data_IF_558851812909
#
_entry.id   IF_558851812909
#
_cell.length_a   1.000
_cell.length_b   1.000
_cell.length_c   1.000
_cell.angle_alpha   90.00
_cell.angle_beta   90.00
_cell.angle_gamma   90.00
#
_symmetry.space_group_name_H-M   'P 1'
#
loop_
_entity.id
_entity.type
_entity.pdbx_description
1 polymer ?
#
# COMPACT_ATOMS: atom_id res chain seq x y z
N UNK A 1 -19.29 2.54 -2.52
CA UNK A 1 -20.78 2.41 -3.51
C UNK A 1 -20.00 2.66 -4.50
N UNK A 2 -19.46 1.91 -5.58
CA UNK A 2 -19.38 2.35 -7.04
C UNK A 2 -20.61 2.58 -7.40
N UNK A 3 -20.00 3.90 -8.61
CA UNK A 3 -21.36 4.48 -9.04
C UNK A 3 -20.63 4.66 -10.65
N UNK A 4 -21.74 4.24 -11.53
CA UNK A 4 -21.04 5.10 -13.25
C UNK A 4 -22.03 6.20 -12.69
N UNK A 5 -21.40 7.52 -13.30
CA UNK A 5 -22.00 8.95 -13.88
C UNK A 5 -21.84 8.94 -14.77
N UNK A 6 -22.41 9.09 -15.63
CA UNK A 6 -22.45 9.88 -17.35
C UNK A 6 -21.70 11.67 -17.33
N UNK A 7 -20.95 12.01 -17.64
CA UNK A 7 -19.87 13.60 -17.91
C UNK A 7 -21.42 14.20 -19.03
N UNK A 8 -20.84 15.52 -19.04
CA UNK A 8 -21.82 16.57 -19.97
C UNK A 8 -20.98 16.20 -21.37
N UNK A 9 -19.83 15.83 -21.38
CA UNK A 9 -19.60 14.98 -22.69
C UNK A 9 -19.94 13.70 -23.12
N UNK A 10 -20.82 13.28 -22.75
CA UNK A 10 -21.24 11.88 -23.28
C UNK A 10 -20.70 10.71 -22.15
N UNK A 11 -19.34 10.92 -22.09
CA UNK A 11 -18.56 10.24 -21.36
C UNK A 11 -19.10 9.07 -20.18
N UNK A 12 -18.61 8.18 -19.58
CA UNK A 12 -19.15 7.97 -18.19
C UNK A 12 -17.65 8.01 -17.37
N UNK A 13 -17.84 7.56 -16.27
CA UNK A 13 -16.56 8.03 -15.13
C UNK A 13 -17.16 6.58 -14.22
N UNK A 14 -16.52 5.96 -13.64
CA UNK A 14 -17.10 5.03 -12.30
C UNK A 14 -16.31 6.00 -11.35
N UNK A 15 -17.25 6.09 -10.52
CA UNK A 15 -17.26 7.11 -9.48
C UNK A 15 -17.14 6.19 -7.83
N UNK A 16 -16.08 6.18 -6.93
CA UNK A 16 -16.23 5.86 -5.87
C UNK A 16 -16.63 6.48 -4.82
N UNK A 17 -17.86 6.66 -4.01
CA UNK A 17 -18.52 6.97 -3.37
C UNK A 17 -18.17 6.40 -1.91
N UNK A 18 -17.58 6.98 -0.84
CA UNK A 18 -17.31 7.07 0.71
C UNK A 18 -19.06 7.39 0.83
N UNK A 19 -19.23 6.71 1.67
CA UNK A 19 -20.80 7.00 2.36
C UNK A 19 -20.51 7.69 3.58
N UNK A 20 -19.48 7.88 3.96
CA UNK A 20 -18.96 8.42 5.45
C UNK A 20 -17.09 9.40 5.06
N UNK A 21 -17.34 10.90 5.93
CA UNK A 21 -16.27 11.11 6.19
C UNK A 21 -15.23 10.45 6.50
N UNK A 22 -15.47 9.16 7.30
CA UNK A 22 -14.46 8.34 7.85
C UNK A 22 -13.72 7.68 6.96
N UNK A 23 -12.39 7.81 6.49
CA UNK A 23 -11.39 6.99 5.93
C UNK A 23 -10.69 6.17 6.79
N UNK A 24 -10.29 4.75 6.74
CA UNK A 24 -9.61 3.78 7.50
C UNK A 24 -9.28 2.64 6.65
N UNK A 25 -8.25 2.20 7.04
CA UNK A 25 -7.38 0.80 5.77
C UNK A 25 -7.61 -0.53 7.06
N UNK A 26 -7.09 -1.65 6.83
CA UNK A 26 -6.61 -2.35 7.22
C UNK A 26 -5.55 -3.21 6.92
N UNK A 27 -4.59 -3.66 7.93
CA UNK A 27 -3.45 -4.69 6.70
C UNK A 27 -3.72 -6.19 7.82
N UNK A 28 -3.78 -6.78 7.44
CA UNK A 28 -4.23 -8.43 7.69
C UNK A 28 -3.06 -9.55 7.23
N UNK A 29 -2.87 -10.08 7.84
CA UNK A 29 -2.64 -11.49 7.60
C UNK A 29 -3.39 -12.64 8.11
N UNK A 30 -4.25 -13.53 6.88
CA UNK A 30 -4.55 -14.57 7.04
C UNK A 30 -4.54 -15.99 7.23
N UNK A 31 -4.61 -16.78 7.74
CA UNK A 31 -4.15 -18.52 7.84
C UNK A 31 -4.95 -18.64 6.22
N UNK A 32 -4.10 -19.54 5.23
CA UNK A 32 -4.49 -19.86 4.14
C UNK A 32 -5.32 -21.68 4.57
N UNK A 33 -5.03 -22.24 6.27
CA UNK A 33 -5.66 -23.46 6.21
C UNK A 33 -7.42 -23.34 6.97
N UNK A 34 -6.94 -22.25 7.51
CA UNK A 34 -8.67 -21.90 8.23
C UNK A 34 -9.14 -20.65 7.89
N UNK A 35 -8.82 -19.84 7.94
CA UNK A 35 -9.67 -18.19 7.06
C UNK A 35 -9.26 -17.46 8.22
N UNK A 36 -8.27 -18.02 9.48
CA UNK A 36 -8.56 -16.92 10.81
C UNK A 36 -7.93 -16.15 10.47
N UNK A 37 -7.87 -14.88 11.22
CA UNK A 37 -6.60 -13.75 11.26
C UNK A 37 -5.94 -13.26 11.97
N UNK A 38 -4.03 -13.88 12.26
CA UNK A 38 -3.62 -14.24 12.61
C UNK A 38 -3.21 -12.94 13.18
N UNK A 39 -2.70 -11.64 11.85
CA UNK A 39 -3.31 -10.42 13.29
C UNK A 39 -3.33 -9.48 11.86
N UNK A 40 -3.92 -8.36 12.54
CA UNK A 40 -4.74 -7.24 11.80
C UNK A 40 -4.02 -5.77 12.39
N UNK A 41 -4.10 -4.85 11.44
CA UNK A 41 -3.72 -3.40 11.45
C UNK A 41 -4.45 -2.55 10.94
N UNK A 42 -4.71 -1.69 11.77
CA UNK A 42 -5.88 -0.52 11.14
C UNK A 42 -4.98 0.53 11.08
N UNK A 43 -5.29 1.36 9.88
CA UNK A 43 -4.61 2.95 9.44
C UNK A 43 -5.73 3.71 9.40
N UNK A 44 -4.94 5.07 9.56
CA UNK A 44 -6.19 6.06 9.42
C UNK A 44 -6.62 6.69 7.99
N UNK A 45 -5.79 6.13 7.11
CA UNK A 45 -6.14 6.18 5.61
C UNK A 45 -6.11 4.86 5.06
N UNK A 46 -7.36 5.02 4.01
CA UNK A 46 -7.32 3.64 3.11
C UNK A 46 -6.02 3.13 2.26
N UNK A 47 -5.62 2.04 3.12
CA UNK A 47 -4.33 1.23 2.06
C UNK A 47 -4.96 0.29 0.61
N UNK A 48 -4.51 1.51 -0.60
CA UNK A 48 -4.68 1.11 -1.39
C UNK A 48 -3.49 0.22 -2.43
N UNK A 49 -2.21 -0.09 -1.41
CA UNK A 49 -1.10 -0.81 -1.82
C UNK A 49 -1.36 -2.00 -1.70
N UNK A 50 -0.39 -2.71 -3.10
CA UNK A 50 0.11 -4.35 -2.83
C UNK A 50 0.49 -4.55 -1.73
N UNK A 51 1.10 -5.74 -0.97
CA UNK A 51 2.12 -6.04 -0.30
C UNK A 51 3.20 -7.05 -0.87
N UNK A 52 3.81 -6.80 -0.83
CA UNK A 52 5.22 -7.52 -0.75
C UNK A 52 5.93 -9.00 0.23
N UNK A 53 5.69 -10.05 0.53
CA UNK A 53 6.33 -10.96 1.43
C UNK A 53 7.30 -11.30 0.88
N UNK A 54 8.74 -11.52 1.96
CA UNK A 54 9.95 -12.11 1.53
C UNK A 54 9.65 -13.29 2.28
N UNK A 55 10.58 -14.15 1.97
CA UNK A 55 11.18 -15.37 2.56
C UNK A 55 11.76 -15.50 4.31
N UNK A 56 12.53 -14.05 4.14
CA UNK A 56 13.35 -13.70 5.51
C UNK A 56 12.15 -13.08 6.57
N UNK A 57 11.00 -12.98 6.22
CA UNK A 57 9.92 -13.29 7.32
C UNK A 57 9.59 -11.49 7.57
N UNK A 58 9.39 -10.51 6.43
CA UNK A 58 9.65 -9.79 5.99
C UNK A 58 8.03 -9.42 5.08
N UNK A 59 7.16 -8.01 5.49
CA UNK A 59 6.34 -7.71 4.72
C UNK A 59 6.25 -6.09 4.39
N UNK A 60 6.75 -6.01 3.00
CA UNK A 60 6.60 -4.36 2.76
C UNK A 60 5.11 -4.14 2.41
N UNK A 61 4.89 -2.89 2.68
CA UNK A 61 3.79 -2.10 1.45
C UNK A 61 3.41 -0.90 2.13
N UNK A 62 2.74 0.11 0.89
CA UNK A 62 2.86 1.47 1.17
C UNK A 62 1.54 2.21 1.52
N UNK A 63 1.79 2.97 2.47
CA UNK A 63 0.71 3.73 2.71
C UNK A 63 0.12 5.15 2.40
N UNK A 64 -0.59 5.38 2.49
CA UNK A 64 -1.83 6.34 1.70
C UNK A 64 -1.12 7.84 1.88
N UNK A 65 -0.78 8.14 3.26
CA UNK A 65 0.18 9.09 3.94
C UNK A 65 1.31 9.37 3.38
N UNK A 66 1.61 8.35 2.74
CA UNK A 66 3.42 8.60 2.11
C UNK A 66 4.56 8.06 2.89
N UNK A 67 4.42 7.37 4.20
CA UNK A 67 4.86 5.95 4.24
C UNK A 67 5.02 4.79 3.43
N UNK A 68 6.48 3.87 3.14
CA UNK A 68 6.91 2.52 2.80
C UNK A 68 7.32 2.24 4.17
N UNK A 69 6.50 0.85 4.04
CA UNK A 69 6.92 0.46 5.74
C UNK A 69 7.17 -0.99 5.41
N UNK A 70 8.20 -1.68 6.42
CA UNK A 70 8.27 -3.36 6.49
C UNK A 70 8.26 -3.52 7.55
N UNK A 71 7.34 -4.51 8.24
CA UNK A 71 6.69 -5.67 9.14
C UNK A 71 6.99 -6.97 9.35
N UNK A 72 7.10 -7.37 10.42
CA UNK A 72 7.12 -8.93 10.70
C UNK A 72 6.01 -9.66 10.29
N UNK A 73 6.23 -10.78 9.34
CA UNK A 73 4.90 -11.27 8.56
C UNK A 73 4.44 -12.28 9.42
N UNK A 74 5.02 -12.44 11.02
CA UNK A 74 4.79 -13.10 11.91
C UNK A 74 3.71 -12.41 12.46
N UNK A 75 3.65 -11.37 12.94
CA UNK A 75 2.61 -10.70 13.86
C UNK A 75 2.54 -9.09 13.69
N UNK A 76 2.95 -8.45 12.93
CA UNK A 76 2.57 -7.37 12.01
C UNK A 76 3.39 -6.30 13.18
N UNK A 77 4.59 -6.70 13.72
CA UNK A 77 4.99 -5.50 14.15
C UNK A 77 6.12 -4.44 13.30
N UNK A 78 5.64 -3.28 13.61
CA UNK A 78 6.33 -2.35 12.48
C UNK A 78 8.08 -2.22 12.92
N UNK A 79 9.04 -2.50 11.64
CA UNK A 79 10.21 -3.09 12.05
C UNK A 79 11.29 -1.88 11.20
N UNK A 80 10.37 -1.23 9.99
CA UNK A 80 11.34 0.26 9.56
C UNK A 80 9.95 0.66 8.95
N UNK A 81 10.28 2.19 8.68
CA UNK A 81 9.71 2.82 7.92
C UNK A 81 10.08 3.95 7.35
N UNK A 82 9.70 4.51 6.21
CA UNK A 82 10.72 5.66 5.58
C UNK A 82 9.57 6.28 4.55
N UNK A 83 9.51 7.75 4.94
CA UNK A 83 8.61 8.81 4.71
C UNK A 83 9.33 9.41 3.20
N UNK A 84 7.87 9.16 1.95
CA UNK A 84 8.68 8.91 0.66
C UNK A 84 7.99 10.81 -0.04
N UNK A 85 7.41 11.32 0.87
CA UNK A 85 7.49 12.21 0.39
C UNK A 85 5.67 12.17 -0.57
N UNK A 86 5.22 11.07 -0.34
CA UNK A 86 3.76 11.44 -1.63
C UNK A 86 3.23 9.96 -1.35
N UNK A 87 1.93 9.51 -1.14
CA UNK A 87 1.16 8.28 -1.29
C UNK A 87 1.80 7.46 -2.07
N UNK A 88 2.33 6.08 -1.28
CA UNK A 88 2.61 4.74 -1.67
C UNK A 88 1.37 3.77 -2.45
N UNK A 89 0.86 3.93 -3.23
CA UNK A 89 0.21 3.34 -3.64
C UNK A 89 0.38 2.31 -4.52
N UNK A 90 1.31 1.93 -4.74
CA UNK A 90 1.89 1.16 -5.82
C UNK A 90 2.39 -0.44 -5.21
N UNK A 91 2.56 -1.26 -5.70
CA UNK A 91 2.57 -2.53 -5.21
C UNK A 91 4.10 -2.85 -5.23
N UNK A 92 4.98 -2.99 -4.35
CA UNK A 92 6.50 -2.95 -4.03
C UNK A 92 7.32 -4.40 -4.54
N UNK A 93 8.32 -4.12 -5.00
CA UNK A 93 9.08 -5.51 -6.01
C UNK A 93 10.12 -5.54 -4.99
N UNK A 94 10.39 -6.86 -5.94
CA UNK A 94 12.07 -7.13 -4.93
C UNK A 94 12.96 -7.67 -6.05
N UNK A 95 14.24 -7.09 -6.37
CA UNK A 95 15.12 -8.09 -7.11
C UNK A 95 16.35 -8.18 -6.15
N UNK A 96 17.29 -8.80 -7.37
CA UNK A 96 19.00 -9.00 -6.82
C UNK A 96 19.66 -8.46 -7.38
N UNK A 97 20.43 -7.61 -7.39
CA UNK A 97 22.10 -7.24 -8.27
C UNK A 97 23.11 -7.67 -7.73
N UNK A 98 23.93 -8.19 -8.14
CA UNK A 98 25.46 -8.42 -7.80
C UNK A 98 25.16 -9.42 -5.92
N UNK A 99 24.22 -10.37 -5.76
CA UNK A 99 24.55 -10.96 -4.83
C UNK A 99 23.88 -9.74 -3.48
N UNK A 100 22.95 -8.36 -3.87
CA UNK A 100 22.49 -7.87 -2.83
C UNK A 100 21.03 -7.86 -2.95
N UNK A 101 20.19 -7.81 -2.49
CA UNK A 101 18.72 -8.21 -2.51
C UNK A 101 18.06 -6.41 -2.43
N UNK A 102 17.07 -5.68 -3.20
CA UNK A 102 16.66 -4.53 -3.42
C UNK A 102 15.31 -4.72 -2.98
N UNK A 103 14.69 -3.68 -2.35
CA UNK A 103 13.12 -3.45 -2.70
C UNK A 103 13.04 -1.98 -3.28
N UNK A 104 12.08 -2.03 -3.88
CA UNK A 104 11.43 -0.92 -5.02
C UNK A 104 10.16 -0.56 -4.85
N UNK A 105 9.83 0.67 -4.66
CA UNK A 105 8.35 1.36 -4.82
C UNK A 105 8.31 2.58 -5.66
N UNK A 106 6.92 2.48 -6.49
CA UNK A 106 7.16 3.87 -6.99
C UNK A 106 6.05 4.68 -5.52
N UNK A 107 6.52 6.18 -5.33
CA UNK A 107 5.53 6.83 -4.77
C UNK A 107 5.18 7.91 -5.96
N UNK A 108 3.69 7.72 -6.20
CA UNK A 108 2.84 8.79 -6.53
C UNK A 108 2.11 9.35 -6.20
N UNK A 109 0.66 8.87 -5.12
CA UNK A 109 0.00 9.45 -4.51
C UNK A 109 -1.47 8.95 -5.84
N UNK A 110 -2.45 8.78 -4.89
CA UNK A 110 -3.53 8.59 -6.10
C UNK A 110 -4.68 9.89 -6.20
N UNK A 111 -5.08 10.22 -7.23
CA UNK A 111 -5.78 11.37 -7.69
C UNK A 111 -7.24 10.53 -7.23
N UNK A 112 -7.86 9.92 -7.47
CA UNK A 112 -8.94 9.63 -6.90
C UNK A 112 -9.48 9.84 -5.76
N UNK A 113 -8.56 9.52 -4.64
CA UNK A 113 -8.85 8.99 -3.42
C UNK A 113 -8.07 10.79 -2.57
N UNK A 114 -7.38 11.72 -3.91
CA UNK A 114 -6.67 12.87 -3.47
C UNK A 114 -5.95 12.82 -2.69
N UNK A 115 -4.57 11.26 -2.71
CA UNK A 115 -3.54 11.16 -1.83
C UNK A 115 -2.59 12.24 -2.22
N UNK A 116 -1.34 13.04 -1.42
CA UNK A 116 -0.57 13.60 -1.78
C UNK A 116 0.09 13.27 -3.09
N UNK A 117 0.43 13.88 -4.60
CA UNK A 117 1.28 13.05 -5.19
C UNK A 117 2.69 13.35 -5.26
N UNK A 118 3.08 12.23 -6.30
CA UNK A 118 4.39 12.57 -6.42
C UNK A 118 4.56 11.75 -7.30
N UNK A 119 6.26 11.57 -8.04
CA UNK A 119 6.95 11.53 -8.63
C UNK A 119 8.24 10.54 -8.55
N UNK A 120 8.32 9.74 -7.25
CA UNK A 120 9.61 8.91 -7.04
C UNK A 120 9.50 7.74 -7.54
N UNK A 121 10.57 6.89 -7.67
CA UNK A 121 10.34 5.71 -8.01
C UNK A 121 11.79 4.96 -6.73
N UNK A 122 11.55 4.65 -5.57
CA UNK A 122 12.69 4.83 -4.74
C UNK A 122 12.97 2.89 -4.48
N UNK A 123 14.61 3.03 -4.63
CA UNK A 123 15.09 1.76 -4.40
C UNK A 123 15.84 1.48 -2.94
N UNK A 124 15.81 0.12 -2.14
CA UNK A 124 16.15 0.21 -0.89
C UNK A 124 17.36 -0.88 -0.84
N UNK A 125 18.53 -1.13 -0.58
CA UNK A 125 19.41 -2.18 -0.50
C UNK A 125 19.10 -2.76 0.98
N UNK A 126 18.79 -4.00 1.07
CA UNK A 126 18.56 -4.83 2.34
C UNK A 126 19.84 -5.06 2.70
N UNK A 127 20.16 -4.85 4.17
CA UNK A 127 21.86 -5.31 4.82
C UNK A 127 21.94 -6.55 4.28
#
# INVERSE_FOLDING_TARGET
LYRRVRQENGSFINQLSLKTNLEWGTFSAISPENGTIEWQIKTDLAIVSGALVTDGGLVFYGESDGRFVARDSRNGKLLWAFETGAGVNAPPITYELNGKQYVAVASGGHSLFGYKKGNAVISFALP
#
